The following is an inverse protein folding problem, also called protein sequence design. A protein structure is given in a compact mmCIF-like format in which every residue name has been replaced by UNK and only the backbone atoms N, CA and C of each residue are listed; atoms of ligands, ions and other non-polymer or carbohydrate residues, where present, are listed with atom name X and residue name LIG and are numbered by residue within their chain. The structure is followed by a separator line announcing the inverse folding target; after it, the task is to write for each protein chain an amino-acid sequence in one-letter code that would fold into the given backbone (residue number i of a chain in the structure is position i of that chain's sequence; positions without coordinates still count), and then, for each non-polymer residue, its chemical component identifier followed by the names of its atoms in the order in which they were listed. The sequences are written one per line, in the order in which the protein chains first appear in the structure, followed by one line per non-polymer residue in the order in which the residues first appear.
data_IF_075958675012
#
_entry.id   IF_075958675012
#
_cell.length_a   1.000
_cell.length_b   1.000
_cell.length_c   1.000
_cell.angle_alpha   90.00
_cell.angle_beta   90.00
_cell.angle_gamma   90.00
#
_symmetry.space_group_name_H-M   'P 1'
#
loop_
_entity.id
_entity.type
_entity.pdbx_description
1 polymer ?
#
# COMPACT_ATOMS: atom_id res chain seq x y z
N UNK A 1 5.63 1.42 -12.88
CA UNK A 1 4.19 1.94 -13.74
C UNK A 1 2.88 1.63 -12.68
N UNK A 2 2.29 2.52 -12.74
CA UNK A 2 1.13 2.31 -11.54
C UNK A 2 0.16 1.02 -11.59
N UNK A 3 -0.50 0.76 -11.05
CA UNK A 3 -1.61 -0.59 -11.10
C UNK A 3 -2.72 -0.32 -12.01
N UNK A 4 -3.25 -1.10 -12.97
CA UNK A 4 -4.09 -0.47 -13.59
C UNK A 4 -5.97 -0.39 -12.83
N UNK A 5 -5.60 -1.35 -11.45
CA UNK A 5 -6.65 -0.96 -10.68
C UNK A 5 -6.43 -0.87 -9.21
N UNK A 6 -5.79 -0.46 -8.96
CA UNK A 6 -4.97 -0.10 -7.58
C UNK A 6 -4.79 1.05 -7.42
N UNK A 7 -4.75 1.85 -6.62
CA UNK A 7 -4.01 2.88 -6.05
C UNK A 7 -3.30 2.80 -5.38
N UNK A 8 -1.73 3.06 -4.84
CA UNK A 8 -0.67 2.39 -4.20
C UNK A 8 -0.04 3.58 -3.44
N UNK A 9 -0.04 3.13 -2.32
CA UNK A 9 0.67 4.37 -1.00
C UNK A 9 1.65 3.43 -0.67
N UNK A 10 2.53 3.89 -1.39
CA UNK A 10 4.02 3.10 -0.62
C UNK A 10 4.72 3.53 0.45
N UNK A 11 5.02 2.82 1.49
CA UNK A 11 5.59 3.06 2.65
C UNK A 11 7.27 2.95 2.48
N UNK A 12 7.63 1.81 2.41
CA UNK A 12 8.98 1.35 2.12
C UNK A 12 9.28 0.56 0.96
N UNK A 13 10.57 0.93 0.39
CA UNK A 13 11.44 0.45 -0.44
C UNK A 13 10.95 -1.31 -0.73
N UNK A 14 10.57 -2.00 -2.24
CA UNK A 14 10.41 -3.67 -1.84
C UNK A 14 11.91 -4.10 -1.56
N UNK A 15 12.91 -3.13 -2.28
CA UNK A 15 14.24 -4.18 -1.99
C UNK A 15 14.60 -4.26 -1.07
N UNK A 16 14.14 -3.95 0.30
CA UNK A 16 14.54 -4.00 1.35
C UNK A 16 13.88 -5.22 2.42
N UNK A 17 13.28 -5.76 1.29
CA UNK A 17 11.92 -7.41 1.64
C UNK A 17 12.41 -8.64 1.06
N UNK A 18 12.40 -9.54 1.99
CA UNK A 18 12.65 -11.14 1.44
C UNK A 18 11.41 -11.74 1.24
N UNK A 19 10.52 -11.35 1.46
CA UNK A 19 9.32 -11.94 1.20
C UNK A 19 8.04 -10.99 1.54
N UNK A 20 7.04 -10.97 0.80
CA UNK A 20 5.34 -10.20 0.53
C UNK A 20 5.10 -10.90 1.00
N UNK A 21 3.12 -10.41 1.72
CA UNK A 21 2.04 -10.83 2.61
C UNK A 21 1.25 -9.50 2.14
N UNK A 22 -0.12 -10.02 1.60
CA UNK A 22 -1.60 -9.46 1.57
C UNK A 22 -2.47 -9.62 2.60
N UNK A 23 -2.46 -8.68 3.03
CA UNK A 23 -3.67 -8.99 4.40
C UNK A 23 -5.04 -7.88 3.46
N UNK A 24 -6.02 -8.29 3.57
CA UNK A 24 -7.13 -7.28 3.19
C UNK A 24 -7.39 -6.93 4.58
N UNK A 25 -8.10 -4.91 4.89
CA UNK A 25 -8.11 -4.94 6.03
C UNK A 25 -9.57 -4.08 6.02
N UNK A 26 -9.80 -3.79 4.80
CA UNK A 26 -10.99 -3.51 4.68
C UNK A 26 -11.51 -3.70 2.79
N UNK A 27 -12.87 -3.89 2.76
CA UNK A 27 -13.32 -4.44 1.30
C UNK A 27 -12.54 -2.52 0.90
N UNK A 28 -11.89 -3.83 -0.61
CA UNK A 28 -11.17 -2.50 -1.76
C UNK A 28 -10.31 -1.99 -1.00
N UNK A 29 -9.33 -2.40 0.39
CA UNK A 29 -8.29 -1.88 1.17
C UNK A 29 -7.29 -2.98 1.26
N UNK A 30 -6.26 -2.92 0.93
CA UNK A 30 -5.53 -3.81 1.04
C UNK A 30 -4.19 -3.33 1.88
N UNK A 31 -3.25 -4.12 3.16
CA UNK A 31 -2.15 -3.99 3.37
C UNK A 31 -1.10 -5.49 2.58
N UNK A 32 0.30 -4.97 2.15
CA UNK A 32 1.24 -5.12 1.93
C UNK A 32 2.77 -5.20 3.64
N UNK A 33 2.23 -6.06 3.31
CA UNK A 33 3.32 -6.42 4.85
C UNK A 33 4.44 -6.81 3.92
N UNK A 34 5.84 -6.50 4.60
CA UNK A 34 7.42 -7.11 3.58
C UNK A 34 8.04 -7.68 5.04
N UNK A 35 8.67 -8.72 4.92
CA UNK A 35 9.51 -9.06 5.60
C UNK A 35 11.05 -8.62 5.64
N UNK A 36 11.13 -7.91 6.23
CA UNK A 36 13.02 -7.05 6.11
C UNK A 36 13.94 -8.37 5.85
N UNK A 37 14.42 -8.37 5.19
CA UNK A 37 15.95 -9.19 4.94
C UNK A 37 16.77 -9.65 6.06
N UNK A 38 17.19 -10.48 6.53
CA UNK A 38 18.01 -10.61 7.71
C UNK A 38 17.07 -10.74 8.84
N UNK A 39 16.06 -10.30 9.10
CA UNK A 39 14.37 -10.50 10.37
C UNK A 39 13.46 -11.15 10.02
N UNK A 40 12.70 -11.34 11.64
CA UNK A 40 11.49 -12.17 10.99
C UNK A 40 10.79 -11.23 11.64
N UNK A 41 10.55 -9.98 11.97
CA UNK A 41 9.86 -8.72 11.43
C UNK A 41 9.23 -8.42 9.95
N UNK A 42 8.34 -8.62 10.37
CA UNK A 42 6.85 -8.02 9.28
C UNK A 42 6.92 -6.25 9.47
N UNK A 43 7.06 -5.89 8.41
CA UNK A 43 6.39 -4.49 8.44
C UNK A 43 5.43 -4.15 7.59
N UNK A 44 5.21 -2.94 7.44
CA UNK A 44 4.40 -2.23 6.12
C UNK A 44 4.62 -1.82 4.86
N UNK A 45 4.97 -2.62 3.86
CA UNK A 45 5.55 -1.93 3.17
C UNK A 45 4.69 -1.11 2.35
N UNK A 46 3.19 -1.71 1.85
CA UNK A 46 2.43 0.11 1.45
C UNK A 46 0.83 -0.77 1.72
N UNK A 47 0.02 0.31 1.11
CA UNK A 47 -1.44 0.25 1.48
C UNK A 47 -1.57 0.51 -0.47
N UNK A 48 -2.79 -0.56 -0.86
CA UNK A 48 -3.45 -0.97 -2.02
C UNK A 48 -4.85 -0.51 -2.19
N UNK A 49 -5.40 0.39 -2.88
CA UNK A 49 -6.86 0.90 -2.35
C UNK A 49 -7.22 0.37 -4.03
N UNK A 50 -8.25 -0.13 -4.07
CA UNK A 50 -9.04 -0.81 -5.27
C UNK A 50 -9.82 0.28 -5.90
N UNK A 51 -9.45 0.78 -6.50
CA UNK A 51 -9.86 1.62 -7.59
C UNK A 51 -11.69 1.54 -7.42
N UNK A 52 -12.65 0.74 -7.85
CA UNK A 52 -14.15 0.69 -7.50
C UNK A 52 -14.49 0.77 -6.43
N UNK A 53 -13.45 1.15 -5.26
CA UNK A 53 -14.00 1.29 -3.87
C UNK A 53 -13.72 2.94 -3.51
N UNK A 54 -12.42 2.39 -4.02
CA UNK A 54 -11.85 4.11 -3.24
C UNK A 54 -11.28 5.38 -4.79
N UNK A 55 -11.75 6.28 -5.06
CA UNK A 55 -10.92 7.38 -5.37
C UNK A 55 -9.83 7.68 -5.53
N UNK A 56 -8.88 8.07 -6.24
CA UNK A 56 -7.80 8.49 -5.61
C UNK A 56 -7.52 9.36 -4.38
N UNK A 57 -8.42 10.74 -4.26
CA UNK A 57 -8.45 11.49 -3.25
C UNK A 57 -9.29 11.03 -1.76
N UNK A 58 -10.16 9.32 -2.17
CA UNK A 58 -10.70 9.25 -1.08
C UNK A 58 -9.33 8.39 -0.02
N UNK A 59 -8.76 7.85 -1.53
CA UNK A 59 -7.67 7.13 -0.13
C UNK A 59 -6.30 7.72 0.11
N UNK A 60 -5.82 8.75 -0.23
CA UNK A 60 -5.50 10.15 0.24
C UNK A 60 -5.73 10.41 1.45
N UNK A 61 -7.16 10.71 1.83
CA UNK A 61 -7.65 11.06 2.83
C UNK A 61 -7.53 10.21 4.04
N UNK A 62 -8.05 8.53 3.46
CA UNK A 62 -7.88 7.71 4.17
C UNK A 62 -6.31 7.76 5.01
N UNK A 63 -5.21 7.72 4.08
CA UNK A 63 -4.25 7.74 4.79
C UNK A 63 -3.82 9.01 5.63
N UNK A 64 -4.03 9.98 5.43
CA UNK A 64 -4.06 10.75 6.23
C UNK A 64 -4.81 10.92 7.42
N UNK A 65 -5.97 10.85 7.47
CA UNK A 65 -6.89 10.45 8.28
C UNK A 65 -6.06 9.83 9.43
N UNK A 66 -5.60 8.32 9.09
CA UNK A 66 -5.00 7.91 9.49
C UNK A 66 -3.81 7.58 10.06
N UNK A 67 -3.16 9.01 9.65
CA UNK A 67 -1.45 8.93 9.96
C UNK A 67 -0.30 8.53 9.61
N UNK A 68 -1.23 7.78 8.13
CA UNK A 68 0.11 7.49 7.45
C UNK A 68 1.32 7.87 6.25
N UNK A 69 2.23 7.91 6.72
CA UNK A 69 3.08 8.86 5.95
C UNK A 69 3.86 7.99 5.02
N UNK A 70 3.58 8.25 3.59
CA UNK A 70 3.97 7.15 2.30
C UNK A 70 5.27 7.82 1.57
N UNK A 71 6.00 7.34 0.87
CA UNK A 71 6.78 7.64 0.31
C UNK A 71 6.63 8.43 -1.40
N UNK A 72 5.81 7.38 -2.00
CA UNK A 72 5.18 7.97 -2.94
C UNK A 72 3.77 7.09 -3.05
N UNK A 73 3.01 8.13 -3.92
CA UNK A 73 1.12 7.45 -3.97
C UNK A 73 1.58 7.29 -5.56
N UNK A 74 1.34 6.57 -6.04
CA UNK A 74 0.31 5.80 -7.65
C UNK A 74 -0.68 5.96 -7.57
N UNK A 75 -1.26 6.49 -8.44
CA UNK A 75 -2.94 7.00 -8.99
C UNK A 75 -2.83 5.70 -9.84
N UNK A 76 -4.39 5.16 -9.51
CA UNK A 76 -4.41 3.92 -10.59
C UNK A 76 -4.42 4.32 -12.07
N UNK A 77 -3.54 3.96 -12.85
CA UNK A 77 -3.94 3.93 -14.49
C UNK A 77 -5.28 3.95 -15.60
N UNK A 78 -5.63 3.12 -15.23
CA UNK A 78 -7.06 2.99 -15.68
C UNK A 78 -8.18 2.62 -14.97
#
# INVERSE_FOLDING_TARGET
MPYPNEHAARILSPGGFSEFRRKQIAPGLSLILGKLKGSIRWVTQAYRFNKKNYTSEKARKWLKDHNINYKSFEVASK
#
